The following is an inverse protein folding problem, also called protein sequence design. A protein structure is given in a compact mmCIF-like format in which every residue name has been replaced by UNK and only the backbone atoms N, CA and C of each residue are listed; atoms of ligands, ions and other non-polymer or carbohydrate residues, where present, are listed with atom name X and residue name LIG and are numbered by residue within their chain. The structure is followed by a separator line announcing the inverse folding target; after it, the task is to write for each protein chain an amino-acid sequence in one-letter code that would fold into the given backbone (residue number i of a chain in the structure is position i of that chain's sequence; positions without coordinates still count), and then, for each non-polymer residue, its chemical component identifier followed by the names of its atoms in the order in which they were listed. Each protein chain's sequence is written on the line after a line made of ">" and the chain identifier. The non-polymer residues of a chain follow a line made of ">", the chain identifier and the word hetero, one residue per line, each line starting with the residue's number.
data_IF_717220543268
#
_entry.id   IF_717220543268
#
_cell.length_a   1.000
_cell.length_b   1.000
_cell.length_c   1.000
_cell.angle_alpha   90.00
_cell.angle_beta   90.00
_cell.angle_gamma   90.00
#
_symmetry.space_group_name_H-M   'P 1'
#
loop_
_entity.id
_entity.type
_entity.pdbx_description
1 polymer ?
#
# COMPACT_ATOMS: atom_id res chain seq x y z
N UNK A 1 -4.41 8.87 16.28
CA UNK A 1 -4.18 9.24 14.64
C UNK A 1 -3.05 8.56 13.84
N UNK A 2 -3.93 7.96 12.53
CA UNK A 2 -2.74 7.33 11.85
C UNK A 2 -1.68 8.67 11.06
N UNK A 3 -0.83 8.35 11.36
CA UNK A 3 0.48 9.36 11.15
C UNK A 3 0.78 8.77 10.48
N UNK A 4 0.25 8.11 9.29
CA UNK A 4 1.21 7.68 8.23
C UNK A 4 1.34 8.78 6.79
N UNK A 5 2.71 8.48 5.85
CA UNK A 5 2.78 9.90 5.12
C UNK A 5 2.19 8.89 3.52
N UNK A 6 1.10 9.03 3.11
CA UNK A 6 1.09 8.50 1.66
C UNK A 6 2.22 9.51 0.48
N UNK A 7 2.17 8.52 -0.50
CA UNK A 7 3.44 8.85 -1.60
C UNK A 7 2.88 8.54 -3.00
N UNK A 8 2.60 9.71 -3.26
CA UNK A 8 1.98 10.10 -4.78
C UNK A 8 3.15 10.39 -5.65
N UNK A 9 2.19 9.68 -6.91
CA UNK A 9 3.32 10.40 -8.12
C UNK A 9 2.04 10.42 -9.49
N UNK A 10 1.93 11.92 -9.98
CA UNK A 10 1.30 12.27 -10.85
C UNK A 10 -0.27 12.21 -10.23
N UNK A 11 -0.34 12.81 -9.29
CA UNK A 11 -1.82 12.79 -8.23
C UNK A 11 -2.12 11.19 -8.08
N UNK A 12 -1.25 9.93 -8.29
CA UNK A 12 -2.08 8.43 -8.06
C UNK A 12 -0.99 8.22 -6.87
N UNK A 13 -1.23 7.79 -5.27
CA UNK A 13 -1.18 7.16 -4.83
C UNK A 13 -0.97 5.80 -5.01
N UNK A 14 0.25 5.66 -5.00
CA UNK A 14 0.69 4.13 -4.63
C UNK A 14 1.41 3.42 -3.73
N UNK A 15 1.82 4.01 -3.06
CA UNK A 15 2.73 3.83 -1.72
C UNK A 15 1.96 4.63 -0.45
N UNK A 16 2.29 4.07 0.52
CA UNK A 16 1.97 5.06 2.02
C UNK A 16 2.92 4.29 2.99
N UNK A 17 3.91 4.77 4.12
CA UNK A 17 4.64 4.85 4.74
C UNK A 17 3.39 4.88 5.72
N UNK A 18 3.68 3.82 7.09
CA UNK A 18 2.55 3.82 8.59
C UNK A 18 3.69 3.60 9.40
N UNK A 19 4.05 4.54 10.41
CA UNK A 19 4.93 3.90 11.21
C UNK A 19 6.02 2.69 11.31
N UNK A 20 6.53 3.66 10.35
CA UNK A 20 8.24 2.91 9.83
C UNK A 20 8.43 2.16 9.14
N UNK A 21 6.66 1.40 8.86
CA UNK A 21 6.59 0.34 7.87
C UNK A 21 6.36 1.00 6.80
N UNK A 22 6.74 0.92 5.23
CA UNK A 22 6.42 1.13 3.87
C UNK A 22 5.23 0.24 3.60
N UNK A 23 4.41 0.25 2.59
CA UNK A 23 3.38 -0.78 1.98
C UNK A 23 3.22 0.25 0.82
N UNK A 24 2.79 -0.22 -0.47
CA UNK A 24 2.58 -0.90 -1.72
C UNK A 24 1.33 -0.83 -2.39
N UNK A 25 0.65 -0.44 -3.14
CA UNK A 25 -0.50 -1.07 -3.65
C UNK A 25 -0.18 -2.27 -4.50
N UNK A 26 -0.79 -2.85 -4.14
CA UNK A 26 -1.48 -4.24 -4.43
C UNK A 26 -2.57 -5.21 -5.43
N UNK A 27 -2.63 -5.28 -6.22
CA UNK A 27 -3.80 -6.22 -6.67
C UNK A 27 -4.12 -7.45 -6.03
N UNK A 28 -4.96 -8.11 -6.61
CA UNK A 28 -5.00 -9.85 -5.38
C UNK A 28 -3.68 -10.83 -6.34
N UNK A 29 -3.31 -10.53 -7.36
CA UNK A 29 -2.14 -11.31 -7.80
C UNK A 29 -1.02 -10.37 -7.29
N UNK A 30 -0.57 -9.63 -7.33
CA UNK A 30 0.75 -8.84 -7.09
C UNK A 30 0.74 -9.27 -5.35
N UNK A 31 -0.61 -8.86 -5.09
CA UNK A 31 -0.38 -9.24 -3.45
C UNK A 31 -0.24 -10.95 -3.22
N UNK A 32 -0.93 -11.82 -3.69
CA UNK A 32 -0.31 -13.12 -3.60
C UNK A 32 1.17 -13.36 -3.94
N UNK A 33 2.14 -12.77 -4.46
CA UNK A 33 3.51 -12.70 -4.91
C UNK A 33 3.81 -12.13 -3.65
N UNK A 34 3.72 -10.92 -2.91
CA UNK A 34 4.04 -10.35 -2.29
C UNK A 34 3.95 -11.44 -0.73
N UNK A 35 2.65 -11.57 -0.59
CA UNK A 35 2.03 -12.95 0.34
C UNK A 35 3.48 -14.32 0.30
N UNK A 36 3.96 -15.06 -1.29
CA UNK A 36 4.64 -15.40 -1.01
C UNK A 36 6.18 -15.16 -0.43
N UNK A 37 6.65 -13.82 -0.42
CA UNK A 37 7.62 -13.38 0.11
C UNK A 37 8.00 -12.66 1.18
N UNK A 38 6.87 -13.70 2.13
CA UNK A 38 6.52 -13.35 3.50
C UNK A 38 6.24 -11.35 3.92
N UNK A 39 5.36 -11.07 3.25
CA UNK A 39 4.82 -9.39 3.07
C UNK A 39 3.33 -10.11 3.24
N UNK A 40 2.79 -9.11 4.61
CA UNK A 40 1.38 -8.89 5.14
C UNK A 40 0.74 -7.96 4.11
N UNK A 41 -0.13 -7.88 4.22
CA UNK A 41 -1.72 -6.92 3.69
C UNK A 41 -1.67 -5.96 5.07
N UNK A 42 -1.62 -4.71 4.97
CA UNK A 42 -1.91 -3.75 5.54
C UNK A 42 -4.10 -3.95 5.26
N UNK A 43 -4.02 -4.02 6.93
CA UNK A 43 -5.84 -4.13 7.33
C UNK A 43 -5.57 -3.66 8.47
N UNK A 44 -6.75 -2.31 8.61
CA UNK A 44 -6.95 -1.40 10.10
C UNK A 44 -8.24 -2.04 10.02
N UNK A 45 -8.45 -1.92 11.37
CA UNK A 45 -9.85 -1.94 12.02
C UNK A 45 -10.66 -0.56 12.38
N UNK A 46 -11.29 -0.21 11.22
CA UNK A 46 -12.02 1.23 10.83
C UNK A 46 -12.73 1.14 12.16
N UNK A 47 -12.80 2.72 12.28
CA UNK A 47 -13.81 3.00 13.96
C UNK A 47 -15.19 2.59 14.18
N UNK A 48 -16.16 2.10 13.19
CA UNK A 48 -17.02 1.31 12.94
C UNK A 48 -17.27 -0.47 13.41
N UNK A 49 -16.29 -0.59 13.44
CA UNK A 49 -15.33 -2.15 13.96
C UNK A 49 -15.46 -2.98 12.46
N UNK A 50 -15.44 -2.56 11.79
CA UNK A 50 -15.40 -3.14 9.94
C UNK A 50 -13.66 -3.36 10.26
N UNK A 51 -13.09 -4.68 9.80
CA UNK A 51 -11.95 -5.49 9.19
C UNK A 51 -11.73 -4.34 7.65
N UNK A 52 -11.05 -3.45 7.58
CA UNK A 52 -10.98 -2.61 6.05
C UNK A 52 -9.80 -2.96 6.05
N UNK A 53 -9.26 -4.11 5.13
CA UNK A 53 -7.85 -4.39 4.43
C UNK A 53 -7.80 -3.90 2.93
N UNK A 54 -6.87 -3.23 3.10
CA UNK A 54 -6.63 -2.14 2.00
C UNK A 54 -5.44 -2.80 1.11
N UNK A 55 -6.02 -2.76 -0.06
CA UNK A 55 -4.87 -3.26 -1.25
C UNK A 55 -3.65 -2.22 -1.25
N UNK A 56 -3.09 -2.43 -0.16
CA UNK A 56 -1.70 -2.24 0.23
C UNK A 56 -1.21 -3.05 0.87
N UNK A 57 0.35 -3.47 0.49
CA UNK A 57 0.91 -4.65 1.42
C UNK A 57 2.29 -4.18 2.08
N UNK A 58 2.86 -4.96 2.70
CA UNK A 58 4.31 -4.22 3.60
C UNK A 58 5.19 -4.55 2.21
N UNK A 59 6.01 -3.77 2.09
CA UNK A 59 7.01 -4.35 1.16
C UNK A 59 8.21 -5.24 2.31
N UNK A 60 8.24 -5.71 1.34
CA UNK A 60 9.20 -7.40 2.07
C UNK A 60 10.38 -6.95 2.32
N UNK A 61 10.81 -7.36 3.37
CA UNK A 61 12.43 -6.92 4.04
C UNK A 61 13.25 -7.25 2.77
N UNK A 62 13.65 -8.19 2.43
CA UNK A 62 14.43 -8.23 1.05
C UNK A 62 14.55 -7.30 0.33
N UNK A 63 13.49 -6.66 -0.17
CA UNK A 63 13.60 -5.87 -0.69
C UNK A 63 13.89 -4.61 -0.72
N UNK A 64 13.45 -4.16 0.76
CA UNK A 64 14.43 -2.63 1.29
C UNK A 64 15.85 -2.84 1.77
N UNK A 65 16.25 -3.69 1.47
CA UNK A 65 18.25 -3.70 1.39
C UNK A 65 18.47 -4.11 0.03
N UNK A 66 17.58 -4.10 -1.18
CA UNK A 66 17.51 -3.81 -2.43
C UNK A 66 17.21 -2.86 -3.29
N UNK A 67 17.72 -1.82 -3.55
CA UNK A 67 17.35 -0.89 -3.98
C UNK A 67 16.71 -0.96 -5.27
N UNK A 68 17.26 -1.96 -6.43
CA UNK A 68 16.75 -2.06 -7.15
C UNK A 68 15.04 -3.30 -7.41
N UNK A 69 15.27 -3.92 -6.92
CA UNK A 69 13.79 -4.82 -5.96
C UNK A 69 12.69 -3.77 -5.64
N UNK A 70 13.02 -2.88 -4.98
CA UNK A 70 12.21 -1.89 -3.99
C UNK A 70 11.98 -0.88 -5.33
N UNK A 71 12.94 -0.87 -6.09
CA UNK A 71 12.02 0.20 -7.46
C UNK A 71 11.07 -0.50 -8.07
N UNK A 72 11.69 -1.58 -8.54
CA UNK A 72 10.75 -3.03 -9.56
C UNK A 72 9.35 -2.59 -8.71
N UNK A 73 9.12 -3.06 -7.26
CA UNK A 73 7.88 -3.26 -7.04
C UNK A 73 7.17 -1.79 -7.06
N UNK A 74 8.19 -0.59 -6.53
CA UNK A 74 7.37 0.50 -6.38
C UNK A 74 6.76 0.88 -7.59
N UNK A 75 6.96 0.67 -8.95
CA UNK A 75 7.04 0.75 -10.27
C UNK A 75 5.56 0.01 -10.65
N UNK A 76 5.70 -1.13 -10.44
CA UNK A 76 4.85 -2.23 -10.11
C UNK A 76 3.49 -1.56 -9.42
N UNK A 77 3.89 -1.00 -8.19
CA UNK A 77 2.50 -1.04 -7.37
C UNK A 77 1.98 0.65 -8.54
N UNK A 78 2.56 1.38 -8.79
CA UNK A 78 2.18 2.44 -9.56
C UNK A 78 1.54 2.41 -10.77
N UNK A 79 1.67 1.40 -11.21
CA UNK A 79 0.55 0.85 -12.72
C UNK A 79 -0.62 0.21 -12.04
N UNK A 80 -0.31 -0.52 -11.31
CA UNK A 80 -1.67 -1.09 -10.29
C UNK A 80 -2.36 -0.20 -10.15
N UNK A 81 -2.07 1.06 -9.20
CA UNK A 81 -2.42 2.43 -8.75
C UNK A 81 -3.19 2.94 -9.82
N UNK A 82 -2.54 3.39 -11.08
CA UNK A 82 -2.86 3.77 -12.22
C UNK A 82 -3.68 3.16 -12.79
N UNK A 83 -4.15 1.88 -12.88
CA UNK A 83 -5.48 1.34 -13.69
C UNK A 83 -6.43 0.72 -12.71
N UNK A 84 -6.07 0.58 -11.21
CA UNK A 84 -6.93 0.90 -10.37
C UNK A 84 -7.97 2.29 -10.76
N UNK A 85 -9.53 1.98 -10.54
CA UNK A 85 -10.34 3.12 -10.80
C UNK A 85 -10.34 3.81 -9.61
N UNK A 86 -9.92 5.27 -9.61
CA UNK A 86 -10.22 6.12 -8.70
C UNK A 86 -11.46 6.18 -8.03
N UNK A 87 -11.38 5.49 -6.81
CA UNK A 87 -11.99 4.88 -5.59
C UNK A 87 -12.06 6.53 -5.08
N UNK A 88 -13.48 6.99 -4.69
CA UNK A 88 -13.19 8.28 -4.58
C UNK A 88 -12.70 8.30 -3.22
N UNK A 89 -11.47 9.33 -2.98
CA UNK A 89 -10.93 9.79 -1.28
C UNK A 89 -12.11 9.48 -0.67
N UNK A 90 -12.75 8.55 0.03
CA UNK A 90 -13.45 9.20 1.18
C UNK A 90 -12.63 10.21 2.07
N UNK A 91 -13.28 11.12 2.27
CA UNK A 91 -12.57 12.59 3.07
C UNK A 91 -12.65 11.96 4.31
N UNK A 92 -11.42 11.90 5.37
CA UNK A 92 -11.39 11.45 6.23
C UNK A 92 -12.40 12.40 7.15
N UNK A 93 -13.32 12.07 7.73
CA UNK A 93 -14.15 12.96 8.51
C UNK A 93 -13.22 13.36 9.77
N UNK A 94 -12.49 14.51 9.82
CA UNK A 94 -12.28 15.03 10.91
C UNK A 94 -12.97 15.31 11.72
N UNK A 95 -13.52 14.32 13.13
CA UNK A 95 -14.19 14.65 14.23
C UNK A 95 -13.21 15.76 15.28
#
# INVERSE_FOLDING_TARGET
>A
MFGGHGIYRDGTMFALEAGGTLYLKADAAFGGELEGRGSEPFSYVASNGRRTVMSYWRVPEAAMDDPEDLAALSRRAFEIARRAPAKPRRAKAAR
#
